data_IF_228171797065
#
_entry.id   IF_228171797065
#
_cell.length_a   1.000
_cell.length_b   1.000
_cell.length_c   1.000
_cell.angle_alpha   90.00
_cell.angle_beta   90.00
_cell.angle_gamma   90.00
#
_symmetry.space_group_name_H-M   'P 1'
#
loop_
_entity.id
_entity.type
_entity.pdbx_description
1 polymer ?
#
# COMPACT_ATOMS: atom_id res chain seq x y z
N UNK A 1 -13.96 6.34 -9.31
CA UNK A 1 -14.25 5.32 -9.39
C UNK A 1 -13.60 4.50 -8.20
N UNK A 2 -14.35 3.70 -7.36
CA UNK A 2 -14.23 3.06 -5.81
C UNK A 2 -13.33 2.06 -5.77
N UNK A 3 -13.04 1.73 -5.24
CA UNK A 3 -12.14 0.68 -4.88
C UNK A 3 -11.50 -0.19 -3.37
N UNK A 4 -12.14 -1.56 -3.38
CA UNK A 4 -11.72 -1.95 -1.95
C UNK A 4 -10.39 -2.62 -1.59
N UNK A 5 -9.47 -2.29 -0.35
CA UNK A 5 -8.23 -2.49 -0.69
C UNK A 5 -8.50 -3.15 1.13
N UNK A 6 -7.56 -4.53 1.21
CA UNK A 6 -7.56 -5.31 2.45
C UNK A 6 -6.59 -4.12 2.88
N UNK A 7 -6.75 -4.06 4.39
CA UNK A 7 -5.18 -3.18 5.33
C UNK A 7 -5.36 -3.83 6.52
N UNK A 8 -4.62 -3.84 7.03
CA UNK A 8 -4.30 -3.90 9.10
C UNK A 8 -4.91 -2.80 9.46
N UNK A 9 -5.37 -3.06 10.30
CA UNK A 9 -5.85 -2.15 11.50
C UNK A 9 -4.51 -0.97 11.74
N UNK A 10 -3.44 -1.49 11.91
CA UNK A 10 -2.75 -0.64 12.65
C UNK A 10 -2.20 0.80 11.06
N UNK A 11 -2.60 0.76 10.47
CA UNK A 11 -2.37 1.46 8.85
C UNK A 11 -2.90 2.19 8.85
N UNK A 12 -4.43 2.09 9.41
CA UNK A 12 -5.67 2.44 8.88
C UNK A 12 -5.79 3.90 10.20
N UNK A 13 -5.00 3.32 11.67
CA UNK A 13 -4.97 4.21 12.54
C UNK A 13 -4.15 5.64 12.52
N UNK A 14 -2.55 4.46 11.31
CA UNK A 14 -1.85 5.87 11.11
C UNK A 14 -2.21 6.87 9.96
N UNK A 15 -2.91 6.29 9.17
CA UNK A 15 -3.77 7.51 8.09
C UNK A 15 -4.82 8.45 9.35
N UNK A 16 -5.55 8.02 9.97
CA UNK A 16 -6.56 9.01 10.80
C UNK A 16 -5.93 9.79 11.45
N UNK A 17 -4.24 9.13 11.63
CA UNK A 17 -3.40 10.27 12.53
C UNK A 17 -2.56 11.16 11.77
N UNK A 18 -2.89 11.24 10.47
CA UNK A 18 -2.04 11.97 9.71
C UNK A 18 -0.55 11.42 9.37
N UNK A 19 -0.53 10.51 10.19
CA UNK A 19 1.33 9.98 10.01
C UNK A 19 1.82 9.36 8.59
N UNK A 20 0.51 8.68 8.09
CA UNK A 20 0.46 7.72 6.63
C UNK A 20 -0.30 8.50 5.89
N UNK A 21 0.49 9.44 4.66
CA UNK A 21 -0.24 9.76 3.73
C UNK A 21 -0.17 8.88 2.30
N UNK A 22 0.71 8.23 2.10
CA UNK A 22 1.06 7.15 0.77
C UNK A 22 1.05 5.13 1.30
N UNK A 23 0.39 5.15 0.48
CA UNK A 23 0.12 3.78 0.79
C UNK A 23 0.75 3.34 -0.55
N UNK A 24 1.58 1.88 -0.17
CA UNK A 24 2.39 1.46 -1.54
C UNK A 24 1.74 0.02 -1.83
N UNK A 25 1.41 -0.13 -2.87
CA UNK A 25 1.06 -1.26 -3.47
C UNK A 25 1.64 -1.85 -4.64
N UNK A 26 1.64 -3.39 -5.04
CA UNK A 26 2.06 -4.10 -6.27
C UNK A 26 0.82 -4.88 -6.91
N UNK A 27 0.42 -4.81 -7.70
CA UNK A 27 -0.65 -5.69 -8.68
C UNK A 27 0.12 -7.04 -7.81
N UNK A 28 -0.76 -7.90 -7.13
CA UNK A 28 -0.56 -9.30 -6.83
C UNK A 28 -2.01 -10.44 -7.42
N UNK A 29 -2.13 -11.95 -6.29
CA UNK A 29 -3.03 -12.54 -7.18
C UNK A 29 -4.19 -12.49 -5.87
N UNK A 30 -4.26 -11.91 -5.27
CA UNK A 30 -5.90 -11.53 -4.57
C UNK A 30 -6.48 -10.11 -4.20
N UNK A 31 -5.36 -9.35 -4.96
CA UNK A 31 -6.77 -7.63 -4.99
C UNK A 31 -6.88 -8.03 -6.88
N UNK A 32 -8.25 -7.49 -6.56
CA UNK A 32 -9.32 -7.51 -8.03
C UNK A 32 -9.04 -6.29 -8.56
N UNK A 33 -7.79 -5.38 -8.25
CA UNK A 33 -7.41 -3.95 -9.01
C UNK A 33 -6.24 -4.14 -10.09
N UNK A 34 -6.64 -3.10 -10.44
CA UNK A 34 -5.54 -3.12 -11.55
C UNK A 34 -4.74 -1.63 -11.01
N UNK A 35 -3.48 -1.50 -10.75
CA UNK A 35 -2.86 -0.17 -10.44
C UNK A 35 -2.86 0.69 -11.37
N UNK A 36 -2.36 -0.10 -12.53
CA UNK A 36 -1.84 0.92 -14.04
C UNK A 36 -3.45 1.97 -13.85
N UNK A 37 -4.37 1.47 -13.82
CA UNK A 37 -6.20 1.99 -13.90
C UNK A 37 -6.11 3.04 -12.83
N UNK A 38 -5.80 2.86 -11.40
CA UNK A 38 -5.63 4.10 -11.00
C UNK A 38 -5.62 5.26 -10.64
N UNK A 39 -6.25 6.12 -10.99
CA UNK A 39 -6.23 8.00 -10.67
C UNK A 39 -6.60 8.77 -10.12
N UNK A 40 -6.28 10.12 -9.84
CA UNK A 40 -6.72 11.10 -9.01
C UNK A 40 -8.19 11.50 -9.17
N UNK A 41 -8.60 11.41 -7.61
CA UNK A 41 -9.99 11.48 -7.95
C UNK A 41 -10.89 10.46 -7.62
N UNK A 42 -10.39 9.28 -8.07
CA UNK A 42 -10.58 7.94 -6.93
C UNK A 42 -10.76 7.70 -5.86
N UNK A 43 -11.60 6.73 -5.55
CA UNK A 43 -12.04 6.25 -3.66
C UNK A 43 -11.00 4.91 -3.22
N UNK A 44 -10.83 4.84 -2.23
CA UNK A 44 -10.59 3.63 -1.88
C UNK A 44 -11.13 3.51 -0.55
N UNK A 45 -11.90 2.60 -0.34
CA UNK A 45 -12.77 1.94 0.80
C UNK A 45 -11.80 0.43 1.15
N UNK A 46 -10.91 1.15 2.27
CA UNK A 46 -9.80 0.15 3.30
C UNK A 46 -11.19 -0.94 4.05
N UNK A 47 -10.51 -2.14 3.74
CA UNK A 47 -11.22 -3.31 4.66
C UNK A 47 -10.12 -3.47 5.49
N UNK A 48 -10.36 -3.92 6.97
CA UNK A 48 -9.54 -4.37 7.75
C UNK A 48 -9.77 -5.66 7.36
N UNK A 49 -8.35 -6.85 7.23
CA UNK A 49 -8.36 -7.69 7.76
C UNK A 49 -7.63 -8.07 8.95
N UNK A 50 -7.27 -9.74 9.22
CA UNK A 50 -7.23 -10.20 10.28
C UNK A 50 -5.62 -10.28 10.35
N UNK A 51 -5.05 -10.11 11.28
CA UNK A 51 -3.36 -9.75 11.67
C UNK A 51 -2.67 -10.77 10.74
N UNK A 52 -1.33 -10.42 10.71
CA UNK A 52 -0.38 -11.82 10.42
C UNK A 52 -0.42 -12.68 10.15
N UNK A 53 -0.25 -13.40 9.41
CA UNK A 53 0.22 -13.26 8.06
C UNK A 53 -0.89 -12.91 7.10
N UNK A 54 0.02 -12.10 5.82
CA UNK A 54 -1.35 -11.82 4.82
C UNK A 54 -1.93 -12.95 3.94
N UNK A 55 -2.93 -13.80 4.89
CA UNK A 55 -3.00 -15.13 4.45
C UNK A 55 -4.47 -15.12 4.63
N UNK A 56 -5.35 -15.57 3.84
CA UNK A 56 -7.14 -15.97 4.38
C UNK A 56 -7.36 -14.66 4.00
N UNK A 57 -7.34 -13.49 4.09
CA UNK A 57 -7.74 -12.17 3.66
C UNK A 57 -9.12 -11.83 4.38
N UNK A 58 -8.83 -12.45 5.42
CA UNK A 58 -10.57 -12.20 6.30
C UNK A 58 -10.68 -10.88 6.53
N UNK A 59 -12.22 -10.32 5.86
CA UNK A 59 -12.27 -8.91 6.48
C UNK A 59 -13.16 -8.95 7.65
N UNK A 60 -12.57 -8.21 8.62
CA UNK A 60 -13.01 -8.14 10.04
C UNK A 60 -13.90 -6.89 10.11
N UNK A 61 -13.14 -5.54 9.42
CA UNK A 61 -14.45 -5.05 9.26
C UNK A 61 -14.50 -4.25 7.65
N UNK A 62 -15.40 -4.26 7.11
CA UNK A 62 -15.68 -3.31 6.16
C UNK A 62 -15.69 -2.32 5.85
N UNK A 63 -15.16 -1.44 4.66
CA UNK A 63 -15.44 -0.31 4.39
C UNK A 63 -15.15 0.67 5.78
N UNK A 64 -13.98 0.14 6.68
CA UNK A 64 -13.57 0.99 7.95
C UNK A 64 -12.90 2.34 7.64
N UNK A 65 -12.79 3.10 6.12
CA UNK A 65 -12.26 4.14 6.17
C UNK A 65 -12.00 3.96 4.42
N UNK A 66 -12.86 5.32 4.27
CA UNK A 66 -13.10 5.80 2.69
C UNK A 66 -11.80 7.16 2.94
N UNK A 67 -11.18 7.23 1.68
CA UNK A 67 -9.96 7.99 1.20
C UNK A 67 -10.04 8.12 0.06
N UNK A 68 -9.51 9.72 -0.78
CA UNK A 68 -9.73 10.04 -1.80
C UNK A 68 -8.22 9.73 -2.21
N UNK A 69 -7.68 9.16 -3.62
CA UNK A 69 -6.57 9.18 -4.38
C UNK A 69 -5.99 10.69 -4.90
N UNK A 70 -4.92 11.22 -4.70
CA UNK A 70 -4.27 12.52 -5.21
C UNK A 70 -3.47 12.17 -5.49
N UNK A 71 -2.42 11.51 -5.74
CA UNK A 71 -1.24 11.18 -6.43
C UNK A 71 -1.34 9.49 -6.90
N UNK A 72 -0.37 9.10 -7.82
CA UNK A 72 -0.59 7.46 -8.48
C UNK A 72 1.06 7.85 -8.57
N UNK A 73 2.25 7.51 -8.56
CA UNK A 73 3.38 7.71 -9.03
C UNK A 73 3.74 5.95 -9.15
N UNK A 74 4.46 5.41 -10.21
CA UNK A 74 5.17 4.22 -10.18
C UNK A 74 6.65 3.95 -10.64
N UNK A 75 6.70 2.68 -10.15
CA UNK A 75 8.49 2.81 -10.00
C UNK A 75 8.52 1.31 -10.55
N UNK A 76 9.87 1.12 -11.20
CA UNK A 76 9.98 0.05 -11.58
C UNK A 76 10.55 -1.03 -10.32
N UNK A 77 11.24 -0.73 -9.28
CA UNK A 77 11.51 -1.33 -8.06
C UNK A 77 11.05 -0.69 -6.31
N UNK A 78 11.59 -1.12 -5.57
CA UNK A 78 11.21 -0.97 -4.61
C UNK A 78 12.71 -0.18 -3.85
N UNK A 79 13.64 -0.30 -4.39
CA UNK A 79 14.92 0.63 -4.24
C UNK A 79 14.45 2.02 -4.84
N UNK A 80 13.84 2.38 -6.39
CA UNK A 80 13.79 3.44 -7.13
C UNK A 80 12.81 4.44 -6.39
N UNK A 81 11.22 3.52 -5.74
CA UNK A 81 10.69 4.08 -4.71
C UNK A 81 10.87 4.63 -3.26
N UNK A 82 11.81 3.89 -2.91
CA UNK A 82 12.27 4.69 -1.72
C UNK A 82 13.15 5.58 -1.73
N UNK A 83 13.96 5.89 -2.70
CA UNK A 83 14.68 7.08 -3.05
C UNK A 83 14.23 7.87 -3.95
N UNK A 84 12.81 7.65 -4.26
CA UNK A 84 12.21 9.28 -4.81
C UNK A 84 11.16 9.41 -3.68
N UNK A 85 10.35 8.47 -2.59
CA UNK A 85 9.46 8.73 -2.17
C UNK A 85 10.39 9.13 -0.29
N UNK A 86 11.13 8.66 -0.15
CA UNK A 86 12.20 9.11 0.84
C UNK A 86 11.44 7.36 2.19
N UNK A 87 12.38 7.31 2.85
CA UNK A 87 11.80 6.33 4.66
C UNK A 87 10.42 6.51 4.86
N UNK A 88 10.24 7.84 4.45
CA UNK A 88 9.13 8.67 5.59
C UNK A 88 7.56 7.31 5.19
N UNK A 89 7.39 7.33 3.95
CA UNK A 89 6.12 6.44 3.32
C UNK A 89 6.35 4.74 4.33
N UNK A 90 7.26 4.30 4.65
CA UNK A 90 7.29 2.91 5.99
C UNK A 90 6.73 3.72 7.33
N UNK A 91 6.54 4.52 7.41
CA UNK A 91 6.14 5.32 8.55
C UNK A 91 7.36 4.60 9.87
N UNK A 92 8.64 5.04 9.73
CA UNK A 92 9.27 4.84 10.91
C UNK A 92 9.80 2.89 10.78
N UNK A 93 9.18 2.15 9.58
CA UNK A 93 9.38 0.84 9.87
C UNK A 93 10.71 0.38 9.87
N UNK A 94 11.79 0.77 8.96
CA UNK A 94 13.24 0.77 9.00
C UNK A 94 13.87 2.17 8.73
N UNK A 95 15.24 1.92 9.12
CA UNK A 95 16.08 3.08 9.32
C UNK A 95 17.12 3.23 8.06
N UNK A 96 16.94 2.45 6.88
CA UNK A 96 17.94 2.88 5.99
C UNK A 96 17.34 1.76 4.62
N UNK A 97 17.24 2.83 3.38
CA UNK A 97 17.14 2.03 1.97
C UNK A 97 16.72 0.77 1.51
N UNK A 98 18.33 -0.05 2.18
CA UNK A 98 18.58 -1.18 2.08
C UNK A 98 17.73 -2.14 3.59
N UNK A 99 17.20 -2.06 4.00
CA UNK A 99 16.23 -2.55 5.33
C UNK A 99 15.16 -2.25 4.57
N UNK A 100 14.14 -1.18 4.24
CA UNK A 100 13.50 -1.38 3.43
C UNK A 100 13.17 -1.55 2.48
N UNK A 101 13.95 -2.26 1.48
CA UNK A 101 13.77 -2.86 -0.01
C UNK A 101 13.45 -4.44 1.36
N UNK A 102 14.43 -5.07 1.66
CA UNK A 102 14.20 -6.01 2.13
C UNK A 102 12.46 -6.42 3.12
N UNK A 103 12.64 -5.27 3.50
CA UNK A 103 10.84 -5.24 4.16
C UNK A 103 9.76 -5.38 3.16
N UNK A 104 9.72 -4.07 2.20
CA UNK A 104 8.97 -4.43 0.94
C UNK A 104 9.07 -5.69 0.48
N UNK A 105 10.00 -6.29 0.41
CA UNK A 105 10.22 -7.44 -0.31
C UNK A 105 9.58 -8.90 0.29
N UNK A 106 9.68 -8.78 1.63
CA UNK A 106 8.71 -8.90 2.97
C UNK A 106 7.36 -10.14 2.81
N UNK A 107 6.62 -8.68 2.47
CA UNK A 107 5.65 -8.88 2.34
C UNK A 107 4.65 -9.77 0.88
N UNK A 108 4.03 -10.98 1.40
CA UNK A 108 3.42 -11.59 0.81
C UNK A 108 3.34 -11.31 -0.90
N UNK A 109 4.12 -12.18 -1.70
CA UNK A 109 3.86 -11.96 -2.75
C UNK A 109 4.65 -10.56 -3.61
N UNK A 110 4.89 -9.88 -2.84
CA UNK A 110 5.46 -8.62 -3.29
C UNK A 110 6.84 -8.61 -4.03
N UNK A 111 8.02 -9.68 -2.98
CA UNK A 111 9.47 -10.70 -3.79
C UNK A 111 8.79 -10.82 -5.32
N UNK A 112 7.80 -11.17 -5.99
CA UNK A 112 7.50 -12.04 -6.59
C UNK A 112 7.00 -11.03 -8.01
N UNK A 113 5.65 -10.17 -7.45
CA UNK A 113 4.96 -9.24 -8.04
C UNK A 113 5.58 -7.87 -8.64
N UNK A 114 6.97 -7.14 -7.50
CA UNK A 114 7.54 -6.36 -7.87
C UNK A 114 8.02 -6.39 -9.15
N UNK A 115 8.82 -7.32 -9.76
CA UNK A 115 9.93 -7.43 -10.75
C UNK A 115 9.17 -7.51 -11.97
N UNK A 116 7.53 -8.02 -12.03
CA UNK A 116 6.47 -8.51 -13.30
C UNK A 116 5.84 -6.76 -13.28
N UNK A 117 5.03 -6.11 -12.05
CA UNK A 117 4.32 -5.29 -12.27
C UNK A 117 5.07 -4.00 -11.89
N UNK A 118 5.76 -3.47 -11.13
CA UNK A 118 6.64 -2.92 -10.46
C UNK A 118 6.15 -2.48 -9.23
N UNK A 119 6.35 -1.05 -8.54
CA UNK A 119 5.45 -0.67 -7.30
C UNK A 119 4.95 0.73 -7.51
N UNK A 120 4.15 0.89 -6.67
CA UNK A 120 3.36 2.15 -6.96
C UNK A 120 3.21 2.53 -5.36
N UNK A 121 3.27 3.76 -5.30
CA UNK A 121 3.34 4.67 -4.22
C UNK A 121 2.01 5.67 -4.57
N UNK A 122 0.89 5.31 -3.70
CA UNK A 122 -0.33 6.41 -4.00
C UNK A 122 -0.79 7.28 -2.62
N UNK A 123 -1.07 8.25 -2.94
CA UNK A 123 -1.38 9.30 -2.14
C UNK A 123 -2.79 9.36 -1.93
N UNK A 124 -2.71 9.27 -0.54
CA UNK A 124 -4.31 9.74 0.11
C UNK A 124 -4.20 10.63 0.84
N UNK A 125 -5.86 10.81 0.76
CA UNK A 125 -6.43 12.05 1.89
C UNK A 125 -7.32 11.22 2.19
N UNK A 126 -8.48 12.17 3.44
CA UNK A 126 -9.27 11.80 3.90
C UNK A 126 -10.52 12.28 3.09
#
# INVERSE_FOLDING_TARGET
MEYKLEIYRKAIQAIRLGKKKVEIRTNNSYESIQYDQLKIGDTILFQIIAGPPFVGLEIIEPDALKVKVVAVRHYPDARSLLEQESLDVLSTLCNTIEDGVILLNSFHEYQAMIPLHGIYAIEITL
#
